data_IF_668299729616
#
_entry.id   IF_668299729616
#
_cell.length_a   1.000
_cell.length_b   1.000
_cell.length_c   1.000
_cell.angle_alpha   90.00
_cell.angle_beta   90.00
_cell.angle_gamma   90.00
#
_symmetry.space_group_name_H-M   'P 1'
#
loop_
_entity.id
_entity.type
_entity.pdbx_description
1 polymer ?
#
# COMPACT_ATOMS: atom_id res chain seq x y z
N UNK A 1 15.58 26.96 -14.82
CA UNK A 1 15.33 25.87 -15.46
C UNK A 1 14.04 24.87 -14.12
N UNK A 2 13.18 25.01 -14.47
CA UNK A 2 12.08 24.13 -13.50
C UNK A 2 12.19 22.67 -13.97
N UNK A 3 12.95 21.79 -12.96
CA UNK A 3 13.45 20.49 -12.97
C UNK A 3 11.90 19.71 -12.73
N UNK A 4 10.87 19.74 -13.56
CA UNK A 4 9.52 19.23 -13.89
C UNK A 4 9.39 17.38 -13.84
N UNK A 5 9.47 16.70 -12.54
CA UNK A 5 9.08 15.48 -12.84
C UNK A 5 8.53 14.91 -13.93
N UNK A 6 8.75 14.15 -14.72
CA UNK A 6 7.13 13.63 -15.27
C UNK A 6 6.82 12.42 -15.43
N UNK A 7 5.72 12.17 -14.59
CA UNK A 7 5.20 10.54 -14.56
C UNK A 7 4.29 10.78 -15.44
N UNK A 8 4.20 9.00 -15.79
CA UNK A 8 3.33 8.53 -16.41
C UNK A 8 2.09 7.90 -15.97
N UNK A 9 1.79 7.33 -14.86
CA UNK A 9 0.91 7.30 -14.18
C UNK A 9 1.15 8.12 -12.64
N UNK A 10 -0.25 8.56 -12.48
CA UNK A 10 -0.15 9.29 -10.88
C UNK A 10 -1.07 8.61 -10.53
N UNK A 11 -1.37 7.48 -9.00
CA UNK A 11 -1.72 7.05 -8.19
C UNK A 11 -1.82 7.64 -6.91
N UNK A 12 -3.47 7.70 -6.66
CA UNK A 12 -4.11 8.72 -5.73
C UNK A 12 -4.58 7.73 -4.33
N UNK A 13 -3.89 7.90 -3.55
CA UNK A 13 -4.10 6.71 -2.14
C UNK A 13 -3.19 5.82 -2.01
N UNK A 14 -2.36 6.02 -0.96
CA UNK A 14 -1.57 4.61 -0.50
C UNK A 14 -1.86 3.77 0.19
N UNK A 15 -3.29 3.07 0.40
CA UNK A 15 -3.91 2.09 1.03
C UNK A 15 -3.28 0.80 -0.01
N UNK A 16 -3.85 -0.37 0.21
CA UNK A 16 -3.74 -1.63 0.07
C UNK A 16 -4.26 -1.55 -1.86
N UNK A 17 -5.14 -0.86 -2.03
CA UNK A 17 -5.25 -0.74 -3.37
C UNK A 17 -4.50 -0.08 -4.18
N UNK A 18 -4.14 1.08 -3.77
CA UNK A 18 -2.88 1.91 -4.51
C UNK A 18 -1.34 1.40 -4.69
N UNK A 19 -1.20 0.56 -3.46
CA UNK A 19 -0.06 -0.34 -2.98
C UNK A 19 0.35 -1.14 -4.30
N UNK A 20 -1.00 -1.78 -4.34
CA UNK A 20 -1.15 -2.90 -5.08
C UNK A 20 -1.49 -2.67 -6.67
N UNK A 21 -2.09 -1.21 -6.44
CA UNK A 21 -1.50 -1.25 -7.98
C UNK A 21 -0.18 -0.30 -8.47
N UNK A 22 0.69 0.25 -7.32
CA UNK A 22 1.88 0.90 -8.01
C UNK A 22 2.86 -0.49 -8.12
N UNK A 23 2.91 -1.49 -7.40
CA UNK A 23 3.73 -2.74 -7.57
C UNK A 23 3.42 -3.74 -8.65
N UNK A 24 2.20 -3.33 -9.25
CA UNK A 24 1.52 -4.44 -10.55
C UNK A 24 1.98 -3.81 -11.81
N UNK A 25 1.83 -2.27 -11.64
CA UNK A 25 2.66 -1.34 -12.65
C UNK A 25 3.97 -1.71 -12.76
N UNK A 26 4.52 -1.71 -12.08
CA UNK A 26 6.38 -2.00 -11.53
C UNK A 26 6.93 -3.06 -12.39
N UNK A 27 6.03 -4.39 -12.06
CA UNK A 27 6.03 -5.67 -12.40
C UNK A 27 6.12 -5.37 -13.32
N UNK A 28 5.47 -4.65 -14.38
CA UNK A 28 4.77 -4.80 -16.15
C UNK A 28 6.02 -4.26 -16.64
N UNK A 29 6.53 -3.22 -15.77
CA UNK A 29 7.71 -2.38 -16.73
C UNK A 29 6.87 -1.17 -17.00
N UNK A 30 5.89 -0.56 -16.26
CA UNK A 30 5.30 0.48 -16.40
C UNK A 30 5.57 1.57 -15.71
N UNK A 31 6.13 2.55 -15.91
CA UNK A 31 6.65 3.52 -15.11
C UNK A 31 7.40 5.07 -16.24
N UNK A 32 7.33 6.13 -15.70
CA UNK A 32 7.80 6.42 -14.21
C UNK A 32 6.38 6.66 -13.62
N UNK A 33 5.86 6.36 -12.46
CA UNK A 33 4.76 6.00 -11.73
C UNK A 33 5.00 6.80 -10.43
N UNK A 34 3.94 8.04 -9.69
CA UNK A 34 4.06 8.41 -8.65
C UNK A 34 3.03 7.99 -7.88
N UNK A 35 2.98 7.49 -6.51
CA UNK A 35 2.06 7.69 -6.06
C UNK A 35 2.03 8.28 -4.46
N UNK A 36 0.76 9.44 -4.28
CA UNK A 36 0.69 10.53 -3.42
C UNK A 36 -0.62 9.90 -2.77
N UNK A 37 -0.24 9.76 -1.09
CA UNK A 37 -1.36 9.78 -0.06
C UNK A 37 -0.72 10.99 1.02
N UNK A 38 -2.11 11.33 1.32
CA UNK A 38 -1.96 12.86 2.56
C UNK A 38 -1.34 12.16 3.71
N UNK A 39 -1.20 10.46 4.05
CA UNK A 39 -0.74 10.54 5.33
C UNK A 39 0.43 10.79 4.96
N UNK A 40 1.51 10.32 6.09
CA UNK A 40 3.16 10.35 6.18
C UNK A 40 3.26 9.00 6.20
N UNK A 41 2.57 8.03 6.64
CA UNK A 41 2.55 6.58 6.29
C UNK A 41 1.83 5.79 5.43
N UNK A 42 2.31 5.11 4.58
CA UNK A 42 1.20 4.30 3.48
C UNK A 42 0.50 3.24 4.44
N UNK A 43 -0.28 2.34 3.59
CA UNK A 43 -0.96 1.78 4.61
C UNK A 43 -2.79 1.79 3.87
N UNK A 44 -3.26 2.75 4.29
CA UNK A 44 -4.54 3.60 4.25
C UNK A 44 -5.34 3.06 5.92
N UNK A 45 -6.34 2.55 5.99
CA UNK A 45 -6.98 2.24 6.89
C UNK A 45 -6.56 1.19 7.73
N UNK A 46 -5.96 -0.07 6.77
CA UNK A 46 -5.57 -1.12 7.30
C UNK A 46 -4.07 -0.96 8.62
N UNK A 47 -3.39 0.32 8.34
CA UNK A 47 -2.15 0.29 9.29
C UNK A 47 -3.14 0.90 10.80
N UNK A 48 -4.28 1.08 10.64
CA UNK A 48 -4.78 1.32 12.30
C UNK A 48 -5.74 0.44 12.82
N UNK A 49 -5.10 -0.89 12.15
CA UNK A 49 -5.86 -2.45 12.96
C UNK A 49 -4.51 -2.53 13.60
N UNK A 50 -4.96 -2.55 14.96
CA UNK A 50 -3.60 -3.06 16.04
C UNK A 50 -4.16 -4.31 16.60
N UNK A 51 -2.93 -4.98 16.70
CA UNK A 51 -3.17 -6.72 17.20
C UNK A 51 -3.78 -6.83 19.15
N UNK A 52 -4.96 -6.83 19.09
CA UNK A 52 -5.45 -6.47 20.73
C UNK A 52 -5.39 -8.20 21.21
N UNK A 53 -5.09 -8.24 22.68
CA UNK A 53 -5.20 -9.52 22.85
C UNK A 53 -7.14 -10.19 23.03
N UNK A 54 -7.10 -11.28 22.29
CA UNK A 54 -8.62 -11.51 21.81
C UNK A 54 -9.06 -11.09 20.67
N UNK A 55 -7.90 -10.52 19.71
CA UNK A 55 -9.01 -9.31 18.88
C UNK A 55 -9.10 -10.67 17.61
N UNK A 56 -9.98 -10.33 16.55
CA UNK A 56 -9.97 -11.54 15.05
C UNK A 56 -9.36 -10.81 14.04
N UNK A 57 -8.06 -11.77 13.73
CA UNK A 57 -7.46 -11.14 12.04
C UNK A 57 -8.30 -10.46 11.33
N UNK A 58 -7.62 -9.74 10.96
CA UNK A 58 -8.53 -8.87 10.11
C UNK A 58 -8.26 -9.12 8.16
N UNK A 59 -7.01 -9.30 7.87
CA UNK A 59 -6.84 -9.54 6.90
C UNK A 59 -6.31 -11.00 6.24
N UNK A 60 -7.43 -11.38 5.15
CA UNK A 60 -6.12 -12.72 4.09
C UNK A 60 -5.23 -12.51 3.32
N UNK A 61 -3.65 -12.76 4.03
CA UNK A 61 -2.88 -12.30 2.69
C UNK A 61 -2.93 -13.63 1.65
N UNK A 62 -3.83 -13.68 0.78
CA UNK A 62 -4.44 -14.23 -0.19
C UNK A 62 -3.21 -15.45 -1.20
N UNK A 63 -2.32 -14.29 -1.45
CA UNK A 63 -0.53 -14.74 -1.71
C UNK A 63 -0.29 -15.66 -1.06
N UNK A 64 -0.23 -16.05 0.69
CA UNK A 64 0.43 -16.85 1.49
C UNK A 64 -0.57 -17.83 1.79
N UNK A 65 -1.81 -17.11 1.98
CA UNK A 65 -2.95 -18.10 2.71
C UNK A 65 -2.98 -18.04 4.49
N UNK A 66 -2.54 -17.00 4.76
CA UNK A 66 -2.62 -16.35 5.91
C UNK A 66 -3.19 -15.58 6.45
N UNK A 67 -3.72 -15.79 7.66
CA UNK A 67 -4.53 -14.57 8.36
C UNK A 67 -3.63 -13.29 9.11
N UNK A 68 -3.63 -12.28 8.83
CA UNK A 68 -2.91 -11.08 9.24
C UNK A 68 -3.33 -9.90 10.09
N UNK A 69 -2.61 -8.89 10.64
CA UNK A 69 -3.66 -8.69 11.51
C UNK A 69 -3.17 -6.64 10.54
N UNK A 70 -3.84 -6.34 10.60
CA UNK A 70 -3.32 -4.48 9.56
C UNK A 70 -1.88 -3.96 9.87
N UNK A 71 -1.70 -4.19 11.35
CA UNK A 71 -0.83 -3.53 11.84
C UNK A 71 0.78 -4.43 11.20
N UNK A 72 0.80 -5.90 11.15
CA UNK A 72 1.85 -6.98 10.91
C UNK A 72 1.59 -6.37 9.29
N UNK A 73 0.86 -6.04 8.30
CA UNK A 73 0.97 -5.44 7.07
C UNK A 73 1.69 -4.46 6.71
N UNK A 74 1.58 -3.55 7.69
CA UNK A 74 2.14 -2.27 8.14
C UNK A 74 3.36 -2.02 8.36
N UNK A 75 4.38 -2.80 9.30
CA UNK A 75 5.34 -3.24 9.40
C UNK A 75 6.25 -4.11 8.98
N UNK A 76 6.24 -4.14 7.37
CA UNK A 76 6.62 -4.82 6.82
C UNK A 76 7.17 -4.15 5.27
#
# INVERSE_FOLDING_TARGET
>A
MSDAQHFKVVIIGGGPAGIGTAVGLAKRGVGPVVLIDRSAKLGGTPIGYRKKPGGVPTFVEWTRGRVVFGEELAGR
#
